data_IF_311517684386
#
_entry.id   IF_311517684386
#
_cell.length_a   1.000
_cell.length_b   1.000
_cell.length_c   1.000
_cell.angle_alpha   90.00
_cell.angle_beta   90.00
_cell.angle_gamma   90.00
#
_symmetry.space_group_name_H-M   'P 1'
#
loop_
_entity.id
_entity.type
_entity.pdbx_description
1 polymer ?
#
# COMPACT_ATOMS: atom_id res chain seq x y z
N UNK A 1 29.51 -10.56 -13.69
CA UNK A 1 28.06 -10.06 -13.70
C UNK A 1 26.75 -9.84 -12.98
N UNK A 2 26.76 -8.59 -12.23
CA UNK A 2 26.16 -8.64 -11.35
C UNK A 2 24.35 -9.14 -11.98
N UNK A 3 23.78 -9.41 -10.65
CA UNK A 3 22.61 -10.05 -10.92
C UNK A 3 21.66 -9.38 -10.84
N UNK A 4 21.13 -8.84 -11.72
CA UNK A 4 19.49 -7.71 -11.65
C UNK A 4 19.28 -7.89 -10.21
N UNK A 5 19.30 -6.84 -9.38
CA UNK A 5 18.16 -7.07 -8.18
C UNK A 5 16.66 -6.88 -8.73
N UNK A 6 15.81 -8.30 -8.17
CA UNK A 6 14.73 -8.39 -8.50
C UNK A 6 14.09 -7.57 -7.72
N UNK A 7 13.80 -6.51 -8.86
CA UNK A 7 12.48 -5.21 -8.21
C UNK A 7 11.53 -5.88 -7.93
N UNK A 8 10.91 -5.60 -6.41
CA UNK A 8 9.76 -6.51 -5.95
C UNK A 8 8.76 -5.52 -6.52
N UNK A 9 7.92 -6.57 -7.56
CA UNK A 9 6.29 -5.57 -7.89
C UNK A 9 6.05 -4.68 -6.59
N UNK A 10 5.49 -3.35 -6.81
CA UNK A 10 4.82 -2.86 -5.80
C UNK A 10 3.45 -3.84 -5.71
N UNK A 11 3.22 -4.18 -4.10
CA UNK A 11 2.56 -5.36 -3.84
C UNK A 11 1.02 -4.00 -3.36
N UNK A 12 0.08 -4.18 -3.64
CA UNK A 12 -1.43 -3.22 -2.94
C UNK A 12 -1.48 -4.48 -2.46
N UNK A 13 -2.19 -3.81 -0.92
CA UNK A 13 -3.18 -4.86 0.30
C UNK A 13 -4.36 -5.15 -0.10
N UNK A 14 -4.84 -4.18 -0.99
CA UNK A 14 -5.94 -4.08 -1.06
C UNK A 14 -6.35 -4.90 -3.05
N UNK A 15 -5.06 -5.37 -3.49
CA UNK A 15 -5.17 -5.96 -4.77
C UNK A 15 -5.28 -7.25 -4.54
N UNK A 16 -5.23 -8.07 -3.44
CA UNK A 16 -5.36 -9.29 -2.90
C UNK A 16 -7.13 -9.93 -3.28
N UNK A 17 -6.96 -11.14 -3.49
CA UNK A 17 -8.64 -12.08 -3.35
C UNK A 17 -9.01 -11.64 -1.79
N UNK A 18 -8.62 -11.95 -0.77
CA UNK A 18 -8.72 -11.30 0.38
C UNK A 18 -8.38 -10.11 1.22
N UNK A 19 -9.21 -9.07 0.35
CA UNK A 19 -8.84 -7.42 0.74
C UNK A 19 -9.71 -7.47 1.85
N UNK A 20 -9.10 -6.63 3.06
CA UNK A 20 -10.19 -5.46 3.89
C UNK A 20 -11.02 -4.79 2.60
N UNK A 21 -12.80 -4.58 3.49
CA UNK A 21 -13.62 -3.69 2.61
C UNK A 21 -12.81 -2.06 3.52
N UNK A 22 -12.61 -1.51 2.12
CA UNK A 22 -12.26 0.07 2.75
C UNK A 22 -13.48 0.81 2.68
N UNK A 23 -13.42 1.83 4.77
CA UNK A 23 -14.22 2.40 4.45
C UNK A 23 -13.77 3.68 5.34
N UNK A 24 -14.23 5.13 4.73
CA UNK A 24 -13.96 6.13 5.57
C UNK A 24 -13.21 6.21 6.84
N UNK A 25 -14.60 5.55 7.55
CA UNK A 25 -14.28 5.36 9.45
C UNK A 25 -13.33 4.95 9.56
N UNK A 26 -12.97 3.81 9.06
CA UNK A 26 -11.61 3.22 9.75
C UNK A 26 -10.13 3.97 8.89
N UNK A 27 -9.96 4.67 10.23
CA UNK A 27 -8.80 5.56 10.45
C UNK A 27 -7.37 4.83 10.40
N UNK A 28 -8.06 3.80 11.13
CA UNK A 28 -6.39 2.30 11.11
C UNK A 28 -6.36 1.72 10.07
N UNK A 29 -7.15 1.81 8.95
CA UNK A 29 -6.54 0.81 7.88
C UNK A 29 -6.41 2.05 6.43
N UNK A 30 -6.55 3.18 6.89
CA UNK A 30 -6.31 4.39 6.02
C UNK A 30 -4.90 5.34 6.23
N UNK A 31 -4.55 5.29 7.72
CA UNK A 31 -3.78 6.10 8.31
C UNK A 31 -2.18 4.91 7.38
N UNK A 32 -1.96 3.91 6.98
CA UNK A 32 -1.10 3.42 6.43
C UNK A 32 -0.75 4.08 4.97
N UNK A 33 -1.53 4.61 4.17
CA UNK A 33 -1.96 4.84 2.96
C UNK A 33 -1.98 6.58 2.61
N UNK A 34 -1.37 7.25 4.18
CA UNK A 34 -1.04 8.56 4.27
C UNK A 34 0.14 9.10 4.40
N UNK A 35 0.92 9.83 4.26
CA UNK A 35 2.05 10.76 4.60
C UNK A 35 2.00 11.20 6.08
N UNK A 36 3.27 11.52 6.50
CA UNK A 36 3.26 12.06 7.93
C UNK A 36 2.57 13.65 7.87
N UNK A 37 3.00 14.09 6.22
CA UNK A 37 2.27 15.30 6.00
C UNK A 37 0.74 15.37 5.23
N UNK A 38 0.11 13.98 5.49
CA UNK A 38 -1.28 13.99 5.18
C UNK A 38 -1.34 14.05 3.34
N UNK A 39 -0.37 13.78 2.84
CA UNK A 39 -0.53 13.27 1.73
C UNK A 39 -0.59 11.78 1.19
N UNK A 40 -1.42 11.57 -0.10
CA UNK A 40 -1.85 10.16 -0.43
C UNK A 40 -0.14 9.13 -1.04
N UNK A 41 -0.33 8.71 -0.46
CA UNK A 41 1.28 7.59 -0.99
C UNK A 41 0.54 6.92 -2.16
N UNK A 42 1.34 6.98 -3.16
CA UNK A 42 0.97 6.30 -4.47
C UNK A 42 1.31 4.65 -4.10
N UNK A 43 0.51 3.52 -4.45
CA UNK A 43 0.87 2.13 -3.95
C UNK A 43 1.30 1.59 -5.54
#
# INVERSE_FOLDING_TARGET
MARPFFRRRKSCPFSAKDAPRIDYKDVRLLQGFVSERGKIVPS
#
